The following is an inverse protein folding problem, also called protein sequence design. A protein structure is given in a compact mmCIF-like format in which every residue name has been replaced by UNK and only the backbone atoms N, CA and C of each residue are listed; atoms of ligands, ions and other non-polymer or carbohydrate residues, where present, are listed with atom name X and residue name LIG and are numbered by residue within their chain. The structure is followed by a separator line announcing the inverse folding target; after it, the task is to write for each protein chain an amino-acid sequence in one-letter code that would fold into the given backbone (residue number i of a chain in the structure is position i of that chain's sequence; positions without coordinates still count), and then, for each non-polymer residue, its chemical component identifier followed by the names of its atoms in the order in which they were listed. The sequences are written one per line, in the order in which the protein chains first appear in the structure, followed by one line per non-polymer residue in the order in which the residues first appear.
data_IF_639090842383
#
_entry.id   IF_639090842383
#
_cell.length_a   1.000
_cell.length_b   1.000
_cell.length_c   1.000
_cell.angle_alpha   90.00
_cell.angle_beta   90.00
_cell.angle_gamma   90.00
#
_symmetry.space_group_name_H-M   'P 1'
#
loop_
_entity.id
_entity.type
_entity.pdbx_description
1 polymer ?
#
# COMPACT_ATOMS: atom_id res chain seq x y z
N UNK A 1 5.72 30.52 4.33
CA UNK A 1 4.78 29.46 3.49
C UNK A 1 4.31 29.36 4.54
N UNK A 2 3.04 28.74 4.22
CA UNK A 2 2.40 27.74 5.24
C UNK A 2 3.25 26.02 5.07
N UNK A 3 2.93 25.90 5.98
CA UNK A 3 3.62 23.87 6.64
C UNK A 3 2.95 23.30 7.09
N UNK A 4 3.03 22.23 6.69
CA UNK A 4 1.66 21.24 7.91
C UNK A 4 2.38 21.21 8.88
N UNK A 5 1.84 21.14 10.09
CA UNK A 5 2.30 20.89 11.59
C UNK A 5 1.72 20.22 12.39
N UNK A 6 1.89 19.32 13.26
CA UNK A 6 1.08 18.59 14.28
C UNK A 6 -0.17 19.18 14.40
N UNK A 7 -1.51 17.88 14.34
CA UNK A 7 -2.67 18.10 14.57
C UNK A 7 -3.63 18.99 13.36
N UNK A 8 -2.88 19.78 12.46
CA UNK A 8 -3.25 20.04 10.82
C UNK A 8 -3.92 18.97 9.93
N UNK A 9 -4.81 19.71 10.06
CA UNK A 9 -6.16 19.12 8.66
C UNK A 9 -5.75 18.96 7.32
N UNK A 10 -4.56 18.38 6.71
CA UNK A 10 -4.73 18.10 5.29
C UNK A 10 -5.03 17.19 4.01
N UNK A 11 -4.98 18.24 2.50
CA UNK A 11 -4.95 17.07 2.06
C UNK A 11 -4.04 16.72 0.97
N UNK A 12 -3.95 15.63 1.09
CA UNK A 12 -2.49 15.60 -0.36
C UNK A 12 -2.79 14.25 -1.19
N UNK A 13 -2.27 14.81 -2.18
CA UNK A 13 -1.98 13.66 -3.71
C UNK A 13 -0.84 12.62 -2.99
N UNK A 14 -0.94 11.88 -3.67
CA UNK A 14 0.18 10.76 -2.98
C UNK A 14 0.04 9.81 -4.10
N UNK A 15 1.54 9.37 -4.43
CA UNK A 15 1.72 7.93 -4.99
C UNK A 15 2.62 6.95 -4.39
N UNK A 16 2.40 5.98 -4.08
CA UNK A 16 3.26 4.95 -3.38
C UNK A 16 3.82 4.08 -4.21
N UNK A 17 5.33 4.13 -4.14
CA UNK A 17 6.41 3.30 -4.83
C UNK A 17 6.67 2.34 -4.12
N UNK A 18 7.05 0.56 -4.95
CA UNK A 18 8.05 0.25 -4.49
C UNK A 18 9.85 0.11 -4.87
N UNK A 19 10.70 -0.58 -4.35
CA UNK A 19 12.29 0.02 -4.78
C UNK A 19 12.40 0.45 -5.96
N UNK A 20 11.73 -0.88 -6.92
CA UNK A 20 11.81 -1.25 -8.00
C UNK A 20 10.71 -0.17 -8.98
N UNK A 21 10.29 0.94 -8.19
CA UNK A 21 9.58 1.92 -8.87
C UNK A 21 8.46 1.57 -9.50
N UNK A 22 7.66 0.00 -8.90
CA UNK A 22 6.23 -0.14 -9.13
C UNK A 22 5.28 0.53 -8.32
N UNK A 23 4.35 1.11 -8.83
CA UNK A 23 3.35 2.18 -8.56
C UNK A 23 2.14 0.85 -8.00
N UNK A 24 2.21 0.89 -6.40
CA UNK A 24 0.97 0.13 -5.94
C UNK A 24 -0.41 0.57 -4.93
N UNK A 25 -0.29 2.25 -4.67
CA UNK A 25 -1.45 2.80 -4.55
C UNK A 25 -1.28 4.42 -4.94
N UNK A 26 -2.38 4.95 -5.34
CA UNK A 26 -2.48 6.20 -5.09
C UNK A 26 -3.33 7.34 -5.35
N UNK A 27 -3.52 8.42 -5.09
CA UNK A 27 -4.96 9.05 -5.52
C UNK A 27 -5.26 9.94 -6.21
N UNK A 28 -3.94 9.78 -7.64
CA UNK A 28 -4.24 10.41 -8.63
C UNK A 28 -4.61 9.21 -9.85
N UNK A 29 -5.75 9.33 -10.16
CA UNK A 29 -5.99 8.45 -11.20
C UNK A 29 -5.13 8.84 -12.85
N UNK A 30 -4.94 9.67 -13.05
CA UNK A 30 -4.13 9.17 -14.28
C UNK A 30 -2.72 8.40 -13.93
N UNK A 31 -2.13 8.36 -12.69
CA UNK A 31 -0.89 7.58 -12.61
C UNK A 31 -1.67 6.02 -12.11
N UNK A 32 -2.98 5.55 -11.35
CA UNK A 32 -2.95 4.63 -11.39
C UNK A 32 -3.90 3.68 -12.73
N UNK A 33 -4.04 4.39 -13.81
CA UNK A 33 -4.18 4.11 -15.15
C UNK A 33 -3.25 3.43 -15.76
N UNK A 34 -2.09 4.40 -15.55
CA UNK A 34 -0.91 4.10 -16.30
C UNK A 34 -0.05 2.89 -15.48
N UNK A 35 -0.57 2.77 -14.02
CA UNK A 35 0.03 1.80 -13.63
C UNK A 35 -0.51 0.67 -13.68
N UNK A 36 -1.57 0.34 -14.30
CA UNK A 36 -2.33 -0.67 -14.48
C UNK A 36 -3.03 -1.17 -12.63
N UNK A 37 -3.15 -0.42 -11.90
CA UNK A 37 -3.92 -0.49 -11.13
C UNK A 37 -4.86 0.21 -10.61
N UNK A 38 -5.90 0.34 -11.46
CA UNK A 38 -7.06 1.25 -11.96
C UNK A 38 -7.97 0.75 -11.22
N UNK A 39 -8.73 0.70 -9.59
CA UNK A 39 -9.96 0.12 -9.20
C UNK A 39 -11.39 1.24 -10.09
N UNK A 40 -12.01 0.36 -10.04
CA UNK A 40 -13.36 1.76 -10.45
C UNK A 40 -14.31 1.66 -9.18
N UNK A 41 -13.83 1.14 -8.48
CA UNK A 41 -15.15 1.26 -6.75
C UNK A 41 -14.01 2.48 -6.15
N UNK A 42 -13.24 2.89 -6.61
CA UNK A 42 -12.03 4.18 -5.43
C UNK A 42 -12.52 5.65 -6.30
N UNK A 43 -12.64 5.98 -5.21
CA UNK A 43 -12.73 7.77 -5.40
C UNK A 43 -11.21 8.47 -5.78
N UNK A 44 -11.06 8.70 -6.38
CA UNK A 44 -9.58 9.65 -6.78
C UNK A 44 -9.38 10.91 -6.60
N UNK A 45 -9.16 10.96 -5.07
CA UNK A 45 -9.08 12.56 -4.91
C UNK A 45 -7.90 12.33 -3.73
N UNK A 46 -7.75 13.58 -3.53
CA UNK A 46 -6.77 13.67 -2.24
C UNK A 46 -7.05 13.46 -1.13
N UNK A 47 -6.34 12.57 -0.52
CA UNK A 47 -6.18 11.91 1.02
C UNK A 47 -6.07 12.53 1.89
N UNK A 48 -7.16 13.21 2.58
CA UNK A 48 -7.94 13.96 4.24
C UNK A 48 -6.97 13.11 5.36
N UNK A 49 -6.17 13.59 6.03
CA UNK A 49 -5.66 12.79 7.27
C UNK A 49 -5.23 14.06 8.88
N UNK A 50 -5.40 13.82 9.72
CA UNK A 50 -4.57 14.82 10.95
C UNK A 50 -3.38 14.40 11.05
N UNK A 51 -2.28 15.11 10.91
CA UNK A 51 -0.95 15.18 10.96
C UNK A 51 -0.65 14.84 12.27
N UNK A 52 0.40 13.73 12.00
CA UNK A 52 1.06 12.60 13.56
C UNK A 52 0.07 12.61 14.20
N UNK A 53 -1.38 11.97 13.82
CA UNK A 53 -2.52 11.67 14.49
C UNK A 53 -2.67 9.97 15.13
N UNK A 54 -1.73 9.44 13.97
CA UNK A 54 -1.50 7.79 13.91
C UNK A 54 -2.83 7.09 12.90
N UNK A 55 -3.18 8.25 11.76
CA UNK A 55 -4.34 7.92 10.95
C UNK A 55 -3.57 7.12 10.04
N UNK A 56 -2.34 7.00 9.85
CA UNK A 56 -1.17 6.58 8.64
C UNK A 56 -0.19 6.41 9.12
N UNK A 57 0.69 5.48 7.88
CA UNK A 57 1.64 4.48 8.44
C UNK A 57 3.12 5.61 8.84
N UNK A 58 3.40 5.23 9.88
CA UNK A 58 4.01 6.04 10.59
C UNK A 58 4.96 7.05 10.14
N UNK A 59 5.64 6.62 9.15
CA UNK A 59 6.70 7.32 8.26
C UNK A 59 6.07 8.27 7.03
N UNK A 60 4.69 7.78 6.73
CA UNK A 60 3.80 9.31 6.05
C UNK A 60 3.19 10.00 6.98
N UNK A 61 3.25 9.55 8.34
CA UNK A 61 2.13 10.73 9.05
C UNK A 61 3.23 11.77 9.42
N UNK A 62 4.21 11.14 9.98
CA UNK A 62 5.66 12.17 10.71
C UNK A 62 6.22 12.94 9.24
N UNK A 63 6.58 11.98 8.14
CA UNK A 63 7.01 12.50 6.78
C UNK A 63 6.20 13.87 6.38
N UNK A 64 5.32 14.11 6.68
CA UNK A 64 4.18 15.17 6.07
C UNK A 64 4.59 16.18 6.62
N UNK A 65 5.06 16.24 8.05
CA UNK A 65 5.51 17.34 8.91
C UNK A 65 6.53 18.17 8.30
N UNK A 66 6.11 19.54 8.51
CA UNK A 66 6.79 20.89 7.46
C UNK A 66 6.89 20.53 6.56
N UNK A 67 5.79 19.82 5.83
CA UNK A 67 5.57 20.10 4.10
C UNK A 67 5.29 21.28 3.72
N UNK A 68 6.15 21.88 2.99
CA UNK A 68 4.70 23.57 2.41
C UNK A 68 3.57 22.87 1.60
N UNK A 69 2.81 23.78 1.97
CA UNK A 69 1.35 23.88 0.88
C UNK A 69 1.58 24.22 -0.12
N UNK A 70 0.98 23.34 -1.42
CA UNK A 70 1.49 23.50 -2.62
C UNK A 70 2.49 23.18 -2.92
N UNK A 71 3.67 22.36 -1.70
CA UNK A 71 4.99 21.56 -2.03
C UNK A 71 4.81 19.82 -2.67
N UNK A 72 5.87 19.14 -3.22
CA UNK A 72 5.84 17.97 -3.03
C UNK A 72 7.15 17.88 -2.46
N UNK A 73 7.24 16.50 -1.72
CA UNK A 73 8.25 15.57 -1.06
C UNK A 73 7.96 14.32 -1.53
N UNK A 74 9.51 13.67 -1.69
CA UNK A 74 9.23 12.29 -1.84
C UNK A 74 9.98 11.84 -0.27
N UNK A 75 9.13 10.87 0.22
CA UNK A 75 9.63 9.98 1.65
C UNK A 75 10.50 8.59 1.26
N UNK A 76 11.41 8.34 1.81
CA UNK A 76 11.60 6.93 1.56
C UNK A 76 11.75 6.30 2.99
N UNK A 77 10.45 5.77 3.22
CA UNK A 77 9.91 4.78 4.71
C UNK A 77 10.29 3.75 4.53
N UNK A 78 11.32 3.04 5.36
CA UNK A 78 11.41 2.14 5.71
C UNK A 78 10.40 0.61 6.28
N UNK A 79 10.42 -0.41 6.17
CA UNK A 79 9.25 -1.41 6.27
C UNK A 79 9.38 -1.50 7.93
N UNK A 80 9.41 -0.41 8.46
CA UNK A 80 9.37 -1.07 10.07
C UNK A 80 8.52 0.47 10.40
N UNK A 81 8.52 1.20 10.04
CA UNK A 81 8.02 2.30 9.65
C UNK A 81 6.60 2.53 8.73
N UNK A 82 6.32 1.86 8.02
CA UNK A 82 5.67 1.18 6.85
C UNK A 82 4.49 0.04 7.16
N UNK A 83 4.61 -1.28 6.62
CA UNK A 83 3.63 -2.13 6.63
C UNK A 83 4.20 -3.30 7.53
N UNK A 84 5.43 -3.36 8.14
CA UNK A 84 6.18 -4.30 9.07
C UNK A 84 7.07 -5.06 8.22
N UNK A 85 7.76 -5.71 8.99
CA UNK A 85 8.83 -6.83 8.30
C UNK A 85 7.83 -7.83 7.63
N UNK A 86 8.94 -8.84 6.86
CA UNK A 86 7.73 -9.59 6.19
C UNK A 86 7.30 -10.87 7.54
N UNK A 87 6.89 -11.39 7.70
CA UNK A 87 6.44 -11.87 8.72
C UNK A 87 6.60 -13.80 8.20
N UNK A 88 7.63 -14.57 8.44
CA UNK A 88 7.53 -16.00 8.12
C UNK A 88 6.55 -16.62 8.20
N UNK A 89 5.79 -16.24 10.16
CA UNK A 89 4.32 -17.43 10.20
C UNK A 89 2.94 -16.51 9.37
N UNK A 90 3.32 -16.20 8.28
CA UNK A 90 2.41 -15.50 7.34
C UNK A 90 2.66 -16.61 6.06
N UNK A 91 4.13 -16.89 6.40
CA UNK A 91 4.50 -18.00 4.89
C UNK A 91 3.40 -19.42 5.30
N UNK A 92 3.01 -19.80 4.41
CA UNK A 92 2.52 -21.73 4.67
C UNK A 92 3.03 -22.51 3.58
N UNK A 93 3.33 -23.49 3.99
CA UNK A 93 3.76 -24.66 2.48
C UNK A 93 2.39 -25.21 2.69
N UNK A 94 2.04 -25.46 1.37
CA UNK A 94 0.67 -26.37 0.97
C UNK A 94 1.12 -27.57 -0.38
N UNK A 95 0.56 -28.61 -0.12
CA UNK A 95 0.67 -29.11 -0.99
C UNK A 95 0.03 -29.22 -2.46
N UNK A 96 0.77 -29.49 -3.35
CA UNK A 96 0.00 -28.71 -4.82
C UNK A 96 -1.10 -29.46 -4.75
N UNK A 97 -1.38 -31.06 -4.68
CA UNK A 97 -2.64 -31.56 -4.67
C UNK A 97 -3.83 -30.83 -3.67
N UNK A 98 -3.46 -30.25 -2.52
CA UNK A 98 -4.61 -29.99 -1.64
C UNK A 98 -5.40 -28.78 -2.53
N UNK A 99 -4.17 -28.30 -3.15
CA UNK A 99 -4.58 -27.25 -4.14
C UNK A 99 -5.66 -27.25 -5.43
N UNK A 100 -5.42 -28.67 -6.41
CA UNK A 100 -6.16 -28.71 -7.69
C UNK A 100 -7.27 -29.42 -6.94
N UNK A 101 -7.15 -30.30 -5.67
CA UNK A 101 -8.13 -30.42 -4.89
C UNK A 101 -9.40 -29.95 -4.58
N UNK A 102 -8.94 -28.88 -4.49
CA UNK A 102 -9.68 -26.94 -4.14
C UNK A 102 -10.66 -26.72 -5.20
N UNK A 103 -10.03 -26.88 -6.58
CA UNK A 103 -10.41 -26.44 -8.12
C UNK A 103 -9.81 -25.19 -7.69
N UNK A 104 -8.38 -25.28 -7.55
CA UNK A 104 -7.60 -24.38 -7.36
C UNK A 104 -6.58 -24.35 -8.78
N UNK A 105 -6.04 -23.88 -9.55
CA UNK A 105 -4.78 -24.16 -10.66
C UNK A 105 -3.78 -23.21 -10.18
N UNK A 106 -3.13 -23.49 -9.65
CA UNK A 106 -1.30 -23.27 -8.96
C UNK A 106 -0.32 -22.24 -9.98
N UNK A 107 -0.77 -20.71 -9.83
CA UNK A 107 0.03 -20.24 -10.81
C UNK A 107 0.57 -19.26 -9.59
N UNK A 108 2.17 -19.01 -10.02
CA UNK A 108 2.98 -18.02 -9.24
C UNK A 108 2.59 -16.59 -9.36
N UNK A 109 2.40 -15.50 -8.13
CA UNK A 109 2.08 -14.37 -8.55
C UNK A 109 0.91 -14.40 -8.33
N UNK A 110 -0.50 -15.34 -8.50
CA UNK A 110 -2.11 -15.14 -8.48
C UNK A 110 -2.27 -15.24 -6.69
N UNK A 111 -3.17 -14.38 -6.54
CA UNK A 111 -3.70 -14.11 -5.62
C UNK A 111 -4.31 -15.10 -5.38
N UNK A 112 -4.84 -16.01 -3.88
CA UNK A 112 -5.74 -16.79 -3.49
C UNK A 112 -6.64 -16.05 -2.52
N UNK A 113 -7.99 -16.56 -1.96
CA UNK A 113 -8.91 -16.19 -0.85
C UNK A 113 -8.87 -17.38 -0.39
N UNK A 114 -8.61 -17.36 1.09
CA UNK A 114 -9.14 -18.55 1.65
C UNK A 114 -10.70 -18.59 2.48
N UNK A 115 -10.88 -19.52 2.53
CA UNK A 115 -12.13 -19.63 3.02
C UNK A 115 -12.54 -18.50 4.64
N UNK A 116 -11.58 -18.39 5.39
CA UNK A 116 -11.13 -17.50 6.14
C UNK A 116 -10.80 -15.76 5.98
N UNK A 117 -11.00 -15.98 4.46
CA UNK A 117 -11.23 -14.36 3.86
C UNK A 117 -9.36 -13.99 3.71
N UNK A 118 -8.73 -14.51 4.43
CA UNK A 118 -7.04 -14.20 4.38
C UNK A 118 -7.07 -14.35 2.83
N UNK A 119 -6.54 -13.26 2.18
CA UNK A 119 -5.77 -13.08 0.96
C UNK A 119 -4.04 -13.49 0.82
N UNK A 120 -3.84 -14.33 -0.15
CA UNK A 120 -2.43 -15.02 0.24
C UNK A 120 -1.71 -14.95 -1.25
N UNK A 121 -0.85 -14.99 -1.43
CA UNK A 121 0.01 -15.05 -3.21
C UNK A 121 0.58 -16.22 -3.49
N UNK A 122 0.33 -17.05 -4.25
CA UNK A 122 1.42 -17.99 -4.58
C UNK A 122 2.58 -17.74 -5.11
N UNK A 123 3.78 -18.29 -4.30
CA UNK A 123 4.89 -18.83 -4.65
C UNK A 123 5.71 -19.97 -4.63
N UNK A 124 6.41 -20.04 -5.42
CA UNK A 124 7.62 -21.07 -5.15
C UNK A 124 8.75 -20.74 -3.72
N UNK A 125 8.85 -21.60 -3.20
CA UNK A 125 9.91 -21.84 -1.95
C UNK A 125 11.01 -22.55 -2.11
#
# INVERSE_FOLDING_TARGET
MLTAIEGDYILVDYSERLEDGTVFDTSIESVAVEAEIYNLGREYKPLGFTVDAGEMIEGFDRGVVGMACWGERRLIIAYDEAYGAHCANRVMTIQIEKLTTAGIIPVVGKKIVTIHEHVGTIMIL
#
